data_IF_480851038497
#
_entry.id   IF_480851038497
#
_cell.length_a   1.000
_cell.length_b   1.000
_cell.length_c   1.000
_cell.angle_alpha   90.00
_cell.angle_beta   90.00
_cell.angle_gamma   90.00
#
_symmetry.space_group_name_H-M   'P 1'
#
loop_
_entity.id
_entity.type
_entity.pdbx_description
1 polymer ?
#
# COMPACT_ATOMS: atom_id res chain seq x y z
N UNK A 1 8.70 5.66 14.69
CA UNK A 1 7.39 6.62 14.29
C UNK A 1 6.83 6.28 13.02
N UNK A 2 5.32 5.81 13.49
CA UNK A 2 4.64 5.17 12.23
C UNK A 2 4.26 6.35 11.33
N UNK A 3 4.08 6.20 10.11
CA UNK A 3 3.75 7.04 9.34
C UNK A 3 2.76 6.82 8.34
N UNK A 4 2.01 7.44 8.20
CA UNK A 4 0.87 7.52 7.20
C UNK A 4 0.94 6.80 5.51
N UNK A 5 0.30 5.90 5.64
CA UNK A 5 0.01 4.71 3.73
C UNK A 5 -0.86 5.33 3.02
N UNK A 6 -0.74 5.81 1.65
CA UNK A 6 -1.59 6.13 0.72
C UNK A 6 -1.25 5.60 -0.52
N UNK A 7 -2.47 4.68 -1.22
CA UNK A 7 -1.90 4.19 -2.46
C UNK A 7 -2.59 5.00 -3.41
N UNK A 8 -2.12 4.97 -4.42
CA UNK A 8 -2.59 6.06 -5.65
C UNK A 8 -2.75 5.32 -7.40
N UNK A 9 -4.03 5.61 -8.01
CA UNK A 9 -3.78 4.79 -9.26
C UNK A 9 -2.67 5.90 -10.16
N UNK A 10 -2.50 6.10 -10.54
CA UNK A 10 -1.71 7.42 -11.80
C UNK A 10 -1.69 6.98 -13.07
N UNK A 11 -2.19 8.01 -13.89
CA UNK A 11 -2.22 7.38 -15.16
C UNK A 11 -0.82 7.66 -16.14
N UNK A 12 0.07 7.48 -17.02
CA UNK A 12 0.92 7.26 -17.97
C UNK A 12 1.43 8.67 -17.83
N UNK A 13 0.35 9.87 -18.17
CA UNK A 13 0.94 11.37 -18.03
C UNK A 13 1.42 11.75 -16.71
N UNK A 14 0.86 11.20 -15.57
CA UNK A 14 1.11 11.56 -14.18
C UNK A 14 2.49 10.96 -13.73
N UNK A 15 2.46 9.79 -14.08
CA UNK A 15 3.78 8.76 -14.16
C UNK A 15 5.34 9.48 -14.70
N UNK A 16 4.74 9.87 -15.80
CA UNK A 16 5.93 10.25 -16.91
C UNK A 16 6.04 11.59 -15.71
N UNK A 17 5.54 12.54 -15.64
CA UNK A 17 6.15 13.52 -14.91
C UNK A 17 7.04 12.83 -13.46
N UNK A 18 6.36 12.64 -12.49
CA UNK A 18 6.98 11.76 -11.38
C UNK A 18 7.87 11.05 -12.20
N UNK A 19 8.29 10.90 -13.22
CA UNK A 19 9.48 10.12 -13.40
C UNK A 19 10.65 11.60 -13.83
N UNK A 20 10.14 12.33 -14.42
CA UNK A 20 11.04 13.49 -15.34
C UNK A 20 11.57 14.35 -14.09
N UNK A 21 10.88 14.32 -12.56
CA UNK A 21 11.75 15.42 -11.36
C UNK A 21 12.74 14.63 -10.87
N UNK A 22 13.32 15.78 -10.42
CA UNK A 22 14.64 15.05 -9.33
C UNK A 22 14.31 14.78 -8.11
N UNK A 23 14.67 13.59 -7.59
CA UNK A 23 14.51 12.75 -6.62
C UNK A 23 13.48 14.33 -4.91
N UNK A 24 14.60 15.22 -4.63
CA UNK A 24 13.81 15.45 -3.73
C UNK A 24 12.67 16.39 -3.97
N UNK A 25 12.17 16.35 -5.26
CA UNK A 25 10.99 16.92 -5.50
C UNK A 25 9.82 16.00 -6.19
N UNK A 26 10.07 15.04 -5.78
CA UNK A 26 8.76 13.95 -6.30
C UNK A 26 8.16 13.48 -4.94
N UNK A 27 8.46 13.68 -3.97
CA UNK A 27 7.70 13.59 -2.69
C UNK A 27 6.60 14.93 -2.77
N UNK A 28 7.13 15.98 -2.97
CA UNK A 28 6.28 17.37 -2.79
C UNK A 28 5.25 17.37 -4.32
N UNK A 29 5.59 16.66 -4.75
CA UNK A 29 4.64 16.56 -6.45
C UNK A 29 3.45 15.54 -5.81
N UNK A 30 4.02 15.08 -5.45
CA UNK A 30 3.06 13.29 -5.33
C UNK A 30 1.79 14.30 -3.73
N UNK A 31 2.37 15.13 -2.77
CA UNK A 31 1.62 15.63 -1.95
C UNK A 31 0.86 16.85 -2.32
N UNK A 32 1.72 17.82 -3.28
CA UNK A 32 0.93 18.86 -3.35
C UNK A 32 -0.56 19.05 -4.78
N UNK A 33 -0.09 17.72 -5.73
CA UNK A 33 -0.68 17.97 -7.06
C UNK A 33 -1.82 16.22 -6.86
N UNK A 34 -0.46 15.31 -6.34
CA UNK A 34 -1.65 13.94 -6.77
C UNK A 34 -2.63 13.66 -5.56
N UNK A 35 -2.22 13.79 -4.40
CA UNK A 35 -2.87 13.86 -3.17
C UNK A 35 -3.71 14.83 -2.88
N UNK A 36 -3.73 16.07 -3.61
CA UNK A 36 -5.25 16.51 -3.20
C UNK A 36 -6.35 16.58 -4.14
N UNK A 37 -5.34 16.24 -5.52
CA UNK A 37 -6.53 16.12 -6.50
C UNK A 37 -7.29 14.62 -6.43
N UNK A 38 -6.52 13.33 -5.80
CA UNK A 38 -6.93 11.91 -6.43
C UNK A 38 -7.26 11.05 -4.28
N UNK A 39 -7.11 11.99 -3.76
CA UNK A 39 -7.16 11.04 -2.31
C UNK A 39 -8.55 10.78 -1.94
N UNK A 40 -9.73 11.48 -2.14
CA UNK A 40 -10.98 11.83 -2.27
C UNK A 40 -11.72 10.81 -3.82
N UNK A 41 -10.58 10.35 -4.11
CA UNK A 41 -11.45 9.59 -5.29
C UNK A 41 -10.93 8.16 -5.48
N UNK A 42 -12.18 7.44 -6.55
CA UNK A 42 -11.58 5.56 -6.67
C UNK A 42 -9.73 5.88 -7.13
N UNK A 43 -9.57 6.77 -7.38
CA UNK A 43 -7.86 5.87 -7.73
C UNK A 43 -6.92 6.70 -6.23
N UNK A 44 -7.43 6.79 -5.20
CA UNK A 44 -6.96 7.06 -4.04
C UNK A 44 -7.53 6.23 -2.87
N UNK A 45 -6.62 5.52 -2.32
CA UNK A 45 -6.74 4.37 -1.08
C UNK A 45 -5.90 5.11 -0.09
N UNK A 46 -6.66 5.45 1.13
CA UNK A 46 -6.16 5.58 2.35
C UNK A 46 -5.81 4.47 3.06
N UNK A 47 -4.74 4.12 3.97
CA UNK A 47 -4.16 3.23 4.72
C UNK A 47 -3.74 3.46 5.94
N UNK A 48 -3.76 5.38 6.06
CA UNK A 48 -3.55 5.49 7.47
C UNK A 48 -2.64 4.98 8.13
N UNK A 49 -2.18 4.68 9.15
CA UNK A 49 -1.26 3.39 10.03
C UNK A 49 -1.17 2.15 10.06
N UNK A 50 -2.47 1.69 9.09
CA UNK A 50 -2.69 0.80 9.26
C UNK A 50 -1.79 -0.04 8.13
N UNK A 51 -0.90 0.56 7.17
CA UNK A 51 0.08 0.18 5.95
C UNK A 51 0.66 -0.59 6.67
N UNK A 52 1.27 -0.47 7.99
CA UNK A 52 2.64 -1.28 8.23
C UNK A 52 1.97 -2.62 9.20
N UNK A 53 0.62 -3.04 9.57
CA UNK A 53 0.28 -3.70 10.02
C UNK A 53 -0.28 -4.70 9.17
N UNK A 54 -0.99 -4.32 7.99
CA UNK A 54 -1.90 -5.02 6.76
C UNK A 54 -0.36 -5.95 6.05
N UNK A 55 1.09 -4.84 6.24
CA UNK A 55 2.40 -5.70 5.36
C UNK A 55 2.70 -6.49 6.24
N UNK A 56 2.35 -6.41 7.26
CA UNK A 56 3.59 -7.77 8.40
C UNK A 56 2.53 -8.96 7.42
N UNK A 57 1.07 -8.90 8.00
CA UNK A 57 0.05 -9.68 7.62
C UNK A 57 0.01 -10.29 6.56
N UNK A 58 0.70 -9.44 5.36
CA UNK A 58 0.53 -10.37 4.09
C UNK A 58 2.08 -11.42 3.51
N UNK A 59 2.90 -10.87 4.59
CA UNK A 59 4.07 -11.52 5.01
C UNK A 59 3.92 -12.62 5.86
N UNK A 60 2.81 -13.13 6.01
CA UNK A 60 2.44 -13.97 7.36
C UNK A 60 3.39 -13.91 8.11
N UNK A 61 3.18 -12.84 8.85
CA UNK A 61 3.39 -12.64 10.45
C UNK A 61 4.69 -11.62 10.42
N UNK A 62 5.36 -11.93 9.54
CA UNK A 62 6.34 -10.74 8.82
C UNK A 62 6.73 -10.09 8.52
N UNK A 63 8.05 -8.95 8.22
CA UNK A 63 7.98 -7.89 7.41
C UNK A 63 8.93 -8.46 6.44
N UNK A 64 8.43 -9.47 5.37
CA UNK A 64 8.86 -9.81 4.00
C UNK A 64 9.65 -9.04 3.30
N UNK A 65 10.49 -8.90 2.91
CA UNK A 65 11.53 -8.21 1.93
C UNK A 65 11.28 -8.54 0.29
N UNK A 66 10.61 -10.06 0.26
CA UNK A 66 10.70 -10.57 -0.86
C UNK A 66 9.65 -9.97 -1.81
N UNK A 67 10.27 -10.07 -3.17
CA UNK A 67 9.39 -9.43 -4.23
C UNK A 67 8.09 -10.63 -4.62
N UNK A 68 6.68 -10.79 -3.55
CA UNK A 68 6.44 -11.57 -3.84
C UNK A 68 4.78 -10.85 -4.61
N UNK A 69 3.73 -11.55 -5.38
CA UNK A 69 2.68 -10.39 -5.20
C UNK A 69 1.58 -10.28 -3.50
N UNK A 70 1.41 -11.24 -2.73
CA UNK A 70 1.29 -10.44 -1.89
C UNK A 70 2.05 -9.55 -0.78
N UNK A 71 2.87 -9.33 -0.86
CA UNK A 71 3.68 -8.36 -0.53
C UNK A 71 4.27 -6.96 -0.86
N UNK A 72 3.45 -7.10 -2.13
CA UNK A 72 3.34 -6.11 -3.31
C UNK A 72 1.86 -4.96 -3.17
N UNK A 73 1.30 -5.37 -2.49
CA UNK A 73 0.02 -4.88 -2.54
C UNK A 73 -0.12 -3.65 -1.77
N UNK A 74 0.39 -3.61 -0.89
CA UNK A 74 0.36 -2.00 0.43
C UNK A 74 2.36 -2.08 -0.05
N UNK A 75 3.14 -2.37 0.08
CA UNK A 75 4.67 -1.58 0.09
C UNK A 75 5.34 -2.28 -1.04
N UNK A 76 6.54 -2.25 -1.74
CA UNK A 76 6.49 -3.26 -2.67
C UNK A 76 6.61 -2.41 -3.90
N UNK A 77 7.63 -3.09 -5.58
CA UNK A 77 8.04 -2.74 -6.36
C UNK A 77 9.09 -1.67 -6.14
N UNK A 78 9.22 -1.15 -6.99
CA UNK A 78 10.04 0.11 -7.89
C UNK A 78 10.22 1.48 -6.73
N UNK A 79 11.41 1.77 -6.08
CA UNK A 79 11.29 2.43 -5.53
C UNK A 79 12.00 4.17 -6.04
N UNK A 80 11.07 4.75 -6.29
CA UNK A 80 11.19 6.27 -6.74
C UNK A 80 11.65 7.35 -5.73
N UNK A 81 11.39 7.33 -4.72
CA UNK A 81 12.15 7.97 -3.31
C UNK A 81 12.04 7.10 -2.26
N UNK A 82 13.02 7.36 -1.49
CA UNK A 82 13.76 5.68 -0.72
C UNK A 82 15.06 7.06 0.35
N UNK A 83 14.24 7.82 1.67
CA UNK A 83 14.62 8.47 2.15
C UNK A 83 14.45 7.99 3.46
N UNK A 84 15.29 8.40 4.59
CA UNK A 84 14.43 8.11 6.20
C UNK A 84 13.15 8.39 6.52
N UNK A 85 12.69 9.49 5.79
CA UNK A 85 10.91 10.00 5.91
C UNK A 85 10.48 9.72 5.54
N UNK A 86 10.57 9.86 3.71
CA UNK A 86 9.92 9.74 2.72
C UNK A 86 10.24 8.39 2.13
N UNK A 87 9.27 7.38 1.52
CA UNK A 87 9.43 6.45 0.63
C UNK A 87 8.17 6.12 -0.64
N UNK A 88 8.42 6.47 -1.54
CA UNK A 88 7.89 6.36 -2.96
C UNK A 88 7.92 4.91 -3.24
N UNK A 89 6.97 3.95 -3.43
CA UNK A 89 7.02 2.72 -4.58
C UNK A 89 6.27 3.02 -5.55
N UNK A 90 6.37 2.24 -6.80
CA UNK A 90 5.56 2.30 -8.02
C UNK A 90 5.35 1.02 -7.99
N UNK A 91 4.27 0.44 -8.91
CA UNK A 91 3.59 -0.78 -9.11
C UNK A 91 3.42 -0.91 -10.59
N UNK A 92 4.19 -1.81 -11.67
CA UNK A 92 3.88 -1.52 -12.68
C UNK A 92 2.60 -2.12 -13.22
N UNK A 93 1.28 -2.00 -14.68
CA UNK A 93 0.15 -1.82 -14.60
C UNK A 93 0.11 -4.01 -14.76
N UNK A 94 1.25 -4.27 -14.73
CA UNK A 94 1.29 -5.96 -14.88
C UNK A 94 1.83 -6.81 -13.55
N UNK A 95 2.05 -5.79 -12.48
CA UNK A 95 2.28 -5.96 -11.45
C UNK A 95 0.78 -5.91 -10.51
N UNK A 96 -0.27 -4.87 -10.65
CA UNK A 96 -1.34 -4.86 -10.51
C UNK A 96 -2.36 -5.93 -11.19
N UNK A 97 -2.14 -6.28 -12.28
CA UNK A 97 -2.97 -7.30 -12.64
C UNK A 97 -2.79 -8.61 -12.05
N UNK A 98 -1.98 -8.88 -11.39
CA UNK A 98 -1.09 -10.27 -10.83
C UNK A 98 -2.06 -10.26 -9.27
N UNK A 99 -1.85 -8.44 -8.83
CA UNK A 99 -2.47 -8.27 -7.27
C UNK A 99 -4.06 -8.49 -7.39
N UNK A 100 -5.11 -8.12 -8.38
CA UNK A 100 -5.93 -8.14 -8.81
C UNK A 100 -6.82 -9.62 -8.73
N UNK A 101 -5.81 -9.92 -9.45
CA UNK A 101 -6.08 -11.73 -9.78
C UNK A 101 -5.75 -12.72 -8.26
N UNK A 102 -4.70 -12.16 -7.28
CA UNK A 102 -4.44 -12.65 -5.85
C UNK A 102 -5.35 -12.34 -4.97
N UNK A 103 -6.24 -11.12 -5.20
CA UNK A 103 -7.18 -10.29 -4.21
C UNK A 103 -8.48 -10.91 -4.72
N UNK A 104 -8.83 -11.71 -5.69
CA UNK A 104 -10.11 -12.23 -6.14
C UNK A 104 -9.61 -14.22 -5.70
N UNK A 105 -8.92 -14.44 -5.33
CA UNK A 105 -8.49 -15.59 -5.00
C UNK A 105 -8.41 -16.17 -3.73
N UNK A 106 -7.88 -14.49 -2.92
CA UNK A 106 -7.79 -15.10 -1.42
C UNK A 106 -8.32 -13.59 -0.89
N UNK A 107 -9.38 -13.66 0.10
CA UNK A 107 -9.91 -13.14 1.01
C UNK A 107 -8.77 -12.20 1.50
N UNK A 108 -8.56 -10.86 1.88
CA UNK A 108 -7.24 -9.99 2.21
C UNK A 108 -7.86 -10.29 3.72
N UNK A 109 -9.50 -10.13 4.08
CA UNK A 109 -9.60 -9.76 5.31
C UNK A 109 -9.36 -11.20 6.49
N UNK A 110 -9.82 -12.45 5.85
CA UNK A 110 -9.17 -13.41 6.53
C UNK A 110 -7.60 -13.53 6.55
N UNK A 111 -7.06 -12.80 5.20
CA UNK A 111 -5.31 -13.13 5.97
C UNK A 111 -4.71 -12.03 6.71
N UNK A 112 -5.25 -11.35 6.87
CA UNK A 112 -5.09 -10.36 8.31
C UNK A 112 -5.47 -10.88 9.65
N UNK A 113 -6.79 -11.62 9.36
CA UNK A 113 -7.08 -12.26 10.86
C UNK A 113 -5.90 -13.52 11.18
N UNK A 114 -5.58 -14.08 10.07
CA UNK A 114 -4.89 -15.48 10.32
C UNK A 114 -3.54 -14.97 10.43
N UNK A 115 -3.11 -14.13 10.26
CA UNK A 115 -1.54 -13.96 10.78
C UNK A 115 -1.44 -12.50 11.09
N UNK A 116 -2.41 -11.88 11.95
CA UNK A 116 -2.30 -10.80 12.69
C UNK A 116 -1.48 -11.53 14.18
N UNK A 117 -2.03 -12.37 14.73
CA UNK A 117 -1.69 -12.92 15.71
C UNK A 117 0.09 -13.67 15.81
N UNK A 118 0.39 -13.62 14.43
CA UNK A 118 1.83 -13.95 14.63
C UNK A 118 2.74 -12.82 14.44
N UNK A 119 1.88 -11.63 14.21
CA UNK A 119 3.45 -10.47 14.28
C UNK A 119 3.71 -10.69 15.98
N UNK A 120 5.40 -10.37 15.57
CA UNK A 120 6.15 -9.97 17.01
C UNK A 120 5.69 -8.26 17.48
N UNK A 121 5.35 -8.95 18.12
CA UNK A 121 4.97 -7.54 19.24
C UNK A 121 6.37 -6.14 19.54
N UNK A 122 7.49 -7.23 19.10
CA UNK A 122 8.50 -6.09 19.62
C UNK A 122 9.01 -5.39 18.23
N UNK A 123 8.51 -6.12 17.36
CA UNK A 123 9.15 -5.16 15.69
C UNK A 123 7.51 -4.67 15.40
N UNK A 124 6.64 -4.53 15.94
CA UNK A 124 5.60 -3.44 15.52
C UNK A 124 5.00 -2.42 16.29
N UNK A 125 4.85 -1.14 15.92
CA UNK A 125 4.75 -0.30 16.32
C UNK A 125 3.49 0.47 17.30
N UNK A 126 2.26 -0.72 16.64
CA UNK A 126 1.02 -0.55 17.65
C UNK A 126 0.96 -1.92 18.41
N UNK A 127 -0.29 -1.85 19.13
CA UNK A 127 -0.34 -2.71 20.51
C UNK A 127 -0.83 -3.96 19.33
N UNK A 128 -0.60 -5.15 19.90
CA UNK A 128 -1.51 -6.08 19.73
C UNK A 128 -2.42 -6.80 20.14
N UNK A 129 -3.54 -5.95 19.63
CA UNK A 129 -4.92 -6.47 20.94
C UNK A 129 -6.22 -6.30 19.62
N UNK A 130 -7.27 -6.82 20.03
CA UNK A 130 -8.75 -6.58 19.05
C UNK A 130 -8.69 -5.02 18.45
N UNK A 131 -8.33 -3.78 19.68
CA UNK A 131 -8.97 -2.50 19.04
C UNK A 131 -7.67 -2.47 17.15
N UNK A 132 -6.44 -2.91 17.49
CA UNK A 132 -5.87 -2.93 16.00
C UNK A 132 -6.09 -4.07 15.62
N UNK A 133 -6.47 -5.07 15.61
CA UNK A 133 -6.95 -6.01 14.81
C UNK A 133 -8.35 -5.66 13.87
N UNK A 134 -9.02 -4.60 14.34
CA UNK A 134 -10.16 -4.15 14.13
C UNK A 134 -9.77 -2.76 13.37
N UNK A 135 -8.89 -2.04 13.70
CA UNK A 135 -8.16 -0.80 13.06
C UNK A 135 -7.72 -1.21 11.82
N UNK A 136 -7.19 -2.22 11.71
CA UNK A 136 -6.17 -3.15 10.20
C UNK A 136 -7.57 -3.44 9.55
N UNK A 137 -8.19 -4.19 9.50
CA UNK A 137 -9.64 -4.46 8.55
C UNK A 137 -10.24 -3.42 8.35
N UNK A 138 -10.68 -2.34 8.67
CA UNK A 138 -11.38 -1.35 8.82
C UNK A 138 -10.67 -0.28 7.91
N UNK A 139 -9.47 -0.29 7.55
CA UNK A 139 -8.59 0.63 6.75
C UNK A 139 -8.42 -0.42 5.27
N UNK A 140 -8.75 -2.18 5.41
CA UNK A 140 -8.08 -2.36 4.32
C UNK A 140 -8.92 -2.80 3.65
N UNK A 141 -10.54 -2.37 4.01
CA UNK A 141 -11.78 -2.74 3.29
C UNK A 141 -11.77 -2.24 1.77
N UNK A 142 -10.99 -1.13 1.40
CA UNK A 142 -11.40 -0.25 -0.17
C UNK A 142 -9.83 -1.38 -0.95
N UNK A 143 -9.13 -1.87 -0.38
CA UNK A 143 -8.05 -2.03 -0.97
C UNK A 143 -8.18 -2.95 -2.23
N UNK A 144 -8.93 -3.87 -2.32
CA UNK A 144 -9.58 -4.76 -3.29
C UNK A 144 -10.18 -4.07 -4.37
N UNK A 145 -11.30 -2.89 -4.28
CA UNK A 145 -12.11 -2.42 -5.19
C UNK A 145 -11.13 -1.24 -5.89
N UNK A 146 -10.20 -0.76 -4.99
CA UNK A 146 -8.57 0.58 -5.29
C UNK A 146 -8.12 -0.10 -6.33
N UNK A 147 -7.65 -1.52 -6.12
CA UNK A 147 -6.75 -2.02 -7.47
C UNK A 147 -7.64 -2.63 -8.98
N UNK A 148 -8.82 -3.18 -8.53
CA UNK A 148 -10.04 -3.47 -9.78
C UNK A 148 -10.45 -2.09 -9.92
N UNK A 149 -10.12 -0.62 -9.82
CA UNK A 149 -10.69 0.32 -10.21
C UNK A 149 -8.76 0.68 -11.15
N UNK A 150 -8.34 0.45 -10.48
CA UNK A 150 -6.68 0.50 -11.22
C UNK A 150 -6.18 -0.09 -12.27
N UNK A 151 -6.95 -1.68 -12.52
CA UNK A 151 -6.49 -2.08 -13.24
C UNK A 151 -7.33 -2.04 -14.74
N UNK A 152 -9.03 -1.39 -14.14
CA UNK A 152 -9.82 -1.26 -15.60
C UNK A 152 -9.40 0.24 -16.25
N UNK A 153 -8.67 1.11 -15.48
CA UNK A 153 -8.05 2.45 -16.00
C UNK A 153 -7.01 2.27 -16.63
N UNK A 154 -6.19 0.76 -16.77
CA UNK A 154 -4.91 1.08 -17.07
C UNK A 154 -3.88 1.88 -16.73
#
# INVERSE_FOLDING_TARGET
MSRLGVLYALKEDELNKLRSLPHDERYDYMLEEIEETLLETPRGCELDKAWEGIQYCLGGGEWDEENSVPTNIVFGGEFLVETEDEIITLKTHSEVKQIVVYLHQNNLQEIIRKNFPLINEQEYSLPKNDDTLNYLLGWSGDIQSFYENAQKEG
#
